data_IF_459005721853
#
_entry.id   IF_459005721853
#
_cell.length_a   1.000
_cell.length_b   1.000
_cell.length_c   1.000
_cell.angle_alpha   90.00
_cell.angle_beta   90.00
_cell.angle_gamma   90.00
#
_symmetry.space_group_name_H-M   'P 1'
#
loop_
_entity.id
_entity.type
_entity.pdbx_description
1 polymer ?
#
# COMPACT_ATOMS: atom_id res chain seq x y z
N UNK A 1 7.97 -6.28 10.77
CA UNK A 1 6.73 -5.42 10.13
C UNK A 1 7.54 -4.68 9.01
N UNK A 2 7.58 -5.06 7.92
CA UNK A 2 7.95 -4.34 6.65
C UNK A 2 7.44 -3.27 6.28
N UNK A 3 8.00 -1.81 5.71
CA UNK A 3 7.50 -0.73 5.52
C UNK A 3 8.09 -1.12 3.93
N UNK A 4 7.97 0.00 2.87
CA UNK A 4 8.38 0.36 1.59
C UNK A 4 9.94 -0.23 1.53
N UNK A 5 10.69 0.18 2.39
CA UNK A 5 12.29 0.03 2.40
C UNK A 5 13.34 -0.72 3.31
N UNK A 6 12.39 -0.74 4.28
CA UNK A 6 12.93 -1.29 5.81
C UNK A 6 12.00 -2.35 6.05
N UNK A 7 12.23 -3.10 6.76
CA UNK A 7 11.90 -4.33 8.47
C UNK A 7 11.92 -4.33 9.54
N UNK A 8 11.15 -3.94 9.97
CA UNK A 8 11.28 -3.93 11.64
C UNK A 8 11.26 -4.88 12.46
N UNK A 9 11.88 -5.79 13.09
CA UNK A 9 12.16 -7.09 14.20
C UNK A 9 12.16 -7.23 15.65
N UNK A 10 10.91 -7.24 15.77
CA UNK A 10 10.25 -7.49 17.25
C UNK A 10 10.64 -8.32 18.03
N UNK A 11 11.36 -8.82 19.35
CA UNK A 11 11.90 -9.64 19.85
C UNK A 11 11.80 -9.40 21.41
N UNK A 12 11.79 -10.75 22.39
CA UNK A 12 11.38 -10.55 23.48
C UNK A 12 12.57 -10.61 24.28
N UNK A 13 13.72 -9.16 24.48
CA UNK A 13 15.00 -9.56 25.13
C UNK A 13 15.08 -10.15 26.18
N UNK A 14 13.98 -9.96 27.31
CA UNK A 14 13.57 -10.48 28.49
C UNK A 14 13.46 -11.67 28.48
N UNK A 15 12.51 -12.68 27.38
CA UNK A 15 12.51 -13.69 27.80
C UNK A 15 13.84 -14.70 27.04
N UNK A 16 14.25 -14.29 26.11
CA UNK A 16 15.78 -14.51 25.38
C UNK A 16 17.27 -14.37 26.59
N UNK A 17 17.23 -13.14 27.28
CA UNK A 17 17.97 -13.77 28.35
C UNK A 17 17.83 -14.52 29.67
N UNK A 18 16.33 -14.49 29.51
CA UNK A 18 16.02 -15.43 31.25
C UNK A 18 16.20 -16.57 31.16
N UNK A 19 15.51 -17.67 30.09
CA UNK A 19 14.83 -18.67 29.53
C UNK A 19 15.59 -19.48 28.20
N UNK A 20 16.64 -18.71 27.92
CA UNK A 20 17.14 -18.73 26.34
C UNK A 20 18.85 -18.92 26.47
N UNK A 21 19.41 -18.09 27.80
CA UNK A 21 20.31 -18.04 28.34
C UNK A 21 21.71 -17.41 27.04
N UNK A 22 20.82 -16.28 26.23
CA UNK A 22 21.15 -15.70 25.28
C UNK A 22 21.69 -13.99 26.53
N UNK A 23 22.78 -13.76 26.37
CA UNK A 23 23.57 -12.83 27.14
C UNK A 23 23.27 -11.32 26.16
N UNK A 24 23.51 -11.32 24.69
CA UNK A 24 23.05 -9.97 24.46
C UNK A 24 22.12 -10.50 23.09
N UNK A 25 20.69 -10.20 23.14
CA UNK A 25 19.93 -10.45 22.00
C UNK A 25 20.09 -9.31 21.13
N UNK A 26 20.31 -8.59 21.06
CA UNK A 26 20.65 -7.50 20.06
C UNK A 26 21.83 -8.09 19.00
N UNK A 27 22.89 -8.37 19.77
CA UNK A 27 23.95 -8.95 19.04
C UNK A 27 23.55 -10.46 18.89
N UNK A 28 22.72 -11.30 18.99
CA UNK A 28 21.93 -12.40 18.41
C UNK A 28 21.92 -12.42 17.49
N UNK A 29 20.59 -11.61 17.66
CA UNK A 29 19.33 -10.77 16.63
C UNK A 29 19.88 -10.75 15.43
N UNK A 30 21.46 -10.01 15.49
CA UNK A 30 22.11 -9.03 14.55
C UNK A 30 22.75 -10.00 13.81
N UNK A 31 23.33 -11.15 14.36
CA UNK A 31 24.01 -12.11 13.53
C UNK A 31 23.38 -13.16 13.13
N UNK A 32 21.79 -13.28 13.30
CA UNK A 32 20.53 -14.37 12.83
C UNK A 32 20.50 -13.82 11.76
N UNK A 33 20.53 -12.01 11.86
CA UNK A 33 19.66 -11.61 10.44
C UNK A 33 20.74 -11.77 8.97
N UNK A 34 22.19 -11.49 9.63
CA UNK A 34 23.25 -11.17 8.41
C UNK A 34 23.80 -12.91 8.28
N UNK A 35 23.28 -13.93 9.23
CA UNK A 35 22.81 -15.46 8.35
C UNK A 35 22.15 -15.44 7.41
N UNK A 36 21.02 -14.79 7.03
CA UNK A 36 19.92 -15.10 6.34
C UNK A 36 20.25 -15.23 4.67
N UNK A 37 20.50 -16.07 3.93
CA UNK A 37 20.68 -16.23 2.65
C UNK A 37 18.95 -15.92 1.97
N UNK A 38 19.52 -15.08 1.38
CA UNK A 38 17.96 -14.78 0.85
C UNK A 38 18.46 -15.35 -0.88
N UNK A 39 17.26 -16.71 -0.68
CA UNK A 39 16.57 -16.99 -2.02
C UNK A 39 15.67 -16.63 -2.90
N UNK A 40 15.29 -15.52 -3.68
CA UNK A 40 14.49 -15.07 -4.40
C UNK A 40 14.12 -15.65 -5.45
N UNK A 41 12.84 -16.55 -4.80
CA UNK A 41 12.38 -17.00 -6.13
C UNK A 41 10.73 -16.15 -6.28
N UNK A 42 10.92 -16.34 -7.61
CA UNK A 42 9.40 -15.22 -8.33
C UNK A 42 8.59 -17.02 -8.63
N UNK A 43 8.00 -16.82 -7.55
CA UNK A 43 6.69 -18.09 -8.29
C UNK A 43 5.34 -17.15 -8.69
N UNK A 44 4.93 -17.30 -10.04
CA UNK A 44 3.88 -16.74 -10.35
C UNK A 44 2.61 -17.60 -10.61
N UNK A 45 2.90 -18.51 -10.14
CA UNK A 45 1.63 -20.12 -10.06
C UNK A 45 0.74 -19.91 -9.05
N UNK A 46 -0.45 -19.43 -9.64
CA UNK A 46 -1.61 -19.34 -8.39
C UNK A 46 -1.61 -18.61 -7.51
N UNK A 47 -1.61 -17.17 -7.60
CA UNK A 47 -2.44 -15.82 -7.01
C UNK A 47 -3.89 -15.73 -6.94
N UNK A 48 -4.88 -15.92 -6.23
CA UNK A 48 -6.23 -15.79 -6.66
C UNK A 48 -6.44 -14.38 -6.51
N UNK A 49 -6.43 -14.19 -7.57
CA UNK A 49 -6.92 -12.64 -8.04
C UNK A 49 -8.01 -12.26 -7.73
N UNK A 50 -8.16 -10.93 -6.63
CA UNK A 50 -9.51 -10.59 -5.75
C UNK A 50 -9.30 -9.07 -6.67
N UNK A 51 -11.17 -9.58 -7.77
CA UNK A 51 -11.16 -8.07 -8.34
C UNK A 51 -12.08 -7.06 -7.56
N UNK A 52 -11.71 -6.05 -7.92
CA UNK A 52 -12.16 -5.03 -7.06
C UNK A 52 -12.78 -4.28 -7.83
N UNK A 53 -13.77 -3.90 -7.65
CA UNK A 53 -15.38 -3.21 -8.42
C UNK A 53 -15.21 -1.23 -7.71
N UNK A 54 -14.88 -0.52 -8.84
CA UNK A 54 -14.01 0.86 -8.33
C UNK A 54 -15.27 1.47 -9.49
N UNK A 55 -16.06 2.85 -8.25
CA UNK A 55 -16.75 3.84 -8.97
C UNK A 55 -15.96 5.10 -9.00
N UNK A 56 -15.58 4.95 -10.49
CA UNK A 56 -14.49 6.45 -10.64
C UNK A 56 -15.15 7.53 -10.37
N UNK A 57 -14.30 8.88 -10.07
CA UNK A 57 -14.68 10.01 -9.87
C UNK A 57 -15.63 10.84 -9.81
N UNK A 58 -16.11 12.07 -10.03
CA UNK A 58 -17.60 12.62 -9.25
C UNK A 58 -17.20 12.64 -7.72
N UNK A 59 -18.14 12.74 -6.98
CA UNK A 59 -18.20 13.08 -5.77
C UNK A 59 -17.03 11.97 -4.67
N UNK A 60 -17.38 10.41 -6.17
CA UNK A 60 -16.28 9.32 -4.92
C UNK A 60 -14.87 9.42 -5.36
N UNK A 61 -14.43 10.54 -6.44
CA UNK A 61 -13.57 10.56 -6.82
C UNK A 61 -12.68 12.17 -7.35
N UNK A 62 -12.94 12.78 -5.96
CA UNK A 62 -12.73 14.38 -6.29
C UNK A 62 -11.78 14.72 -7.04
N UNK A 63 -10.28 14.12 -6.64
CA UNK A 63 -9.29 14.45 -7.49
C UNK A 63 -8.91 14.08 -8.87
N UNK A 64 -9.96 13.37 -9.23
CA UNK A 64 -9.74 12.50 -10.56
C UNK A 64 -9.68 13.42 -11.88
N UNK A 65 -10.53 14.46 -11.92
CA UNK A 65 -10.45 15.41 -12.73
C UNK A 65 -9.22 16.01 -12.68
N UNK A 66 -8.99 16.60 -11.98
CA UNK A 66 -7.44 17.42 -11.48
C UNK A 66 -6.33 16.48 -12.01
N UNK A 67 -6.10 15.12 -11.90
CA UNK A 67 -5.58 13.91 -12.54
C UNK A 67 -5.56 13.82 -13.68
N UNK A 68 -6.30 13.90 -14.29
CA UNK A 68 -6.48 14.09 -16.16
C UNK A 68 -6.05 14.95 -16.65
N UNK A 69 -6.36 16.18 -15.93
CA UNK A 69 -5.67 17.53 -16.76
C UNK A 69 -4.24 17.32 -16.21
N UNK A 70 -3.73 16.83 -15.26
CA UNK A 70 -2.49 17.04 -14.97
C UNK A 70 -1.43 15.74 -16.06
N UNK A 71 -1.55 14.55 -16.43
CA UNK A 71 -1.64 13.54 -17.21
C UNK A 71 -2.25 13.90 -18.57
N UNK A 72 -2.89 15.03 -18.77
CA UNK A 72 -3.34 15.26 -20.04
C UNK A 72 -3.95 13.59 -20.93
N UNK A 73 -4.40 13.20 -20.14
CA UNK A 73 -5.28 11.67 -20.90
C UNK A 73 -6.63 11.85 -20.46
N UNK A 74 -7.40 11.21 -21.39
CA UNK A 74 -8.73 10.40 -21.02
C UNK A 74 -9.54 10.36 -19.83
N UNK A 75 -10.04 10.27 -19.67
CA UNK A 75 -10.74 9.20 -18.44
C UNK A 75 -10.79 7.69 -18.66
N UNK A 76 -11.07 7.16 -20.35
CA UNK A 76 -10.99 6.15 -20.47
C UNK A 76 -9.78 5.13 -20.61
N UNK A 77 -8.76 6.65 -20.68
CA UNK A 77 -6.80 5.52 -20.96
C UNK A 77 -6.84 5.79 -19.32
N UNK A 78 -7.08 6.46 -18.59
CA UNK A 78 -6.80 6.35 -16.68
C UNK A 78 -7.66 5.12 -16.12
N UNK A 79 -9.17 5.15 -16.31
CA UNK A 79 -9.40 3.70 -15.74
C UNK A 79 -8.43 2.45 -16.60
N UNK A 80 -8.25 2.62 -17.39
CA UNK A 80 -7.62 1.54 -18.65
C UNK A 80 -5.99 1.18 -17.67
N UNK A 81 -5.63 2.20 -17.87
CA UNK A 81 -4.22 2.36 -17.16
C UNK A 81 -4.14 1.71 -15.91
N UNK A 82 -5.15 1.99 -15.15
CA UNK A 82 -5.49 2.55 -13.50
C UNK A 82 -6.42 0.25 -13.22
N UNK A 83 -6.76 0.16 -13.90
CA UNK A 83 -7.37 -1.26 -13.81
C UNK A 83 -6.96 -2.61 -14.48
N UNK A 84 -6.27 -2.38 -15.47
CA UNK A 84 -5.38 -3.27 -16.10
C UNK A 84 -4.30 -3.89 -15.14
N UNK A 85 -4.13 -2.96 -14.29
CA UNK A 85 -2.48 -3.00 -13.40
C UNK A 85 -2.80 -4.35 -12.91
N UNK A 86 -1.75 -5.45 -12.79
CA UNK A 86 -1.78 -6.10 -11.77
C UNK A 86 -1.45 -5.34 -9.98
N UNK A 87 -1.97 -5.72 -8.87
CA UNK A 87 -1.54 -5.01 -7.53
C UNK A 87 -1.24 -6.20 -7.01
N UNK A 88 -0.13 -6.33 -6.29
CA UNK A 88 0.13 -6.39 -5.22
C UNK A 88 0.32 -6.21 -3.66
N UNK A 89 -0.33 -6.99 -2.57
CA UNK A 89 -0.23 -6.12 -1.17
C UNK A 89 1.15 -5.69 -0.76
N UNK A 90 2.04 -4.91 -1.17
CA UNK A 90 3.38 -4.90 -0.69
C UNK A 90 3.70 -4.71 0.76
N UNK A 91 2.95 -4.13 1.50
CA UNK A 91 2.66 -4.35 2.84
C UNK A 91 1.50 -3.82 3.66
N UNK A 92 1.16 -3.86 4.63
CA UNK A 92 -0.37 -3.43 5.44
C UNK A 92 0.58 -2.50 6.92
N UNK A 93 -0.43 -1.19 6.87
CA UNK A 93 -0.45 -0.06 7.37
C UNK A 93 -0.69 0.97 7.88
N UNK A 94 -0.60 2.10 8.66
CA UNK A 94 -1.41 3.20 8.83
C UNK A 94 -2.70 2.82 9.79
N UNK A 95 -3.33 2.37 8.97
CA UNK A 95 -4.19 1.54 9.48
C UNK A 95 -4.90 0.02 9.82
N UNK A 96 -5.88 -0.09 10.62
CA UNK A 96 -5.90 -1.72 10.49
C UNK A 96 -6.45 -2.03 9.43
N UNK A 97 -6.03 -3.28 8.29
CA UNK A 97 -6.27 -3.69 6.88
C UNK A 97 -5.55 -2.48 6.23
N UNK A 98 -5.05 -1.87 6.34
CA UNK A 98 -4.88 -0.96 4.75
C UNK A 98 -4.12 -1.47 4.22
N UNK A 99 -4.40 -1.67 2.53
CA UNK A 99 -3.00 -2.33 2.10
C UNK A 99 -2.63 -1.30 1.27
N UNK A 100 -0.95 -1.35 1.16
CA UNK A 100 -0.59 -0.64 0.10
C UNK A 100 -0.41 -1.70 -1.04
N UNK A 101 -0.58 -0.82 -1.82
CA UNK A 101 -0.50 -1.77 -3.56
C UNK A 101 0.05 -1.46 -4.02
N UNK A 102 0.93 -2.21 -4.54
CA UNK A 102 1.94 -1.95 -5.43
C UNK A 102 1.69 -2.81 -6.80
N UNK A 103 1.92 -1.91 -8.05
CA UNK A 103 1.92 -2.06 -9.81
C UNK A 103 1.12 -1.31 -10.26
N UNK A 104 1.30 -0.15 -9.65
CA UNK A 104 0.33 1.10 -10.26
C UNK A 104 1.09 1.30 -11.69
N UNK A 105 0.24 1.58 -12.97
CA UNK A 105 0.98 1.95 -14.38
C UNK A 105 1.97 2.86 -14.02
N UNK A 106 3.26 3.21 -14.59
CA UNK A 106 3.94 4.54 -14.02
C UNK A 106 3.63 5.07 -14.91
N UNK A 107 2.35 5.40 -15.96
CA UNK A 107 2.14 6.43 -16.23
C UNK A 107 1.27 7.38 -15.19
N UNK A 108 0.82 6.64 -14.33
CA UNK A 108 -0.51 7.18 -13.60
C UNK A 108 0.81 7.15 -11.85
N UNK A 109 1.92 7.51 -12.21
CA UNK A 109 2.61 8.11 -10.92
C UNK A 109 2.78 9.57 -10.68
N UNK A 110 2.39 9.80 -9.53
CA UNK A 110 2.03 11.48 -8.95
C UNK A 110 2.86 11.65 -8.04
N UNK A 111 3.78 13.18 -7.96
CA UNK A 111 4.81 13.25 -7.21
C UNK A 111 4.20 14.56 -5.92
N UNK A 112 3.18 14.67 -5.82
CA UNK A 112 2.39 16.00 -5.28
C UNK A 112 1.46 14.93 -4.60
N UNK A 113 0.77 15.19 -3.46
CA UNK A 113 -0.45 15.04 -2.52
C UNK A 113 -1.39 16.39 -2.86
N UNK A 114 -2.96 16.46 -1.97
CA UNK A 114 -3.38 17.42 -1.93
C UNK A 114 -3.17 18.33 -1.73
N UNK A 115 -3.00 20.00 -1.56
CA UNK A 115 -2.57 20.94 -0.92
C UNK A 115 -3.05 21.18 0.60
N UNK A 116 -4.24 20.75 1.17
CA UNK A 116 -4.74 20.36 2.23
C UNK A 116 -5.52 18.89 2.76
N UNK A 117 -5.07 18.53 3.88
CA UNK A 117 -5.95 17.34 4.45
C UNK A 117 -7.37 17.48 4.07
N UNK A 118 -8.15 16.07 3.86
CA UNK A 118 -9.58 16.58 3.97
C UNK A 118 -9.54 14.79 4.58
N UNK A 119 -11.49 15.01 4.97
CA UNK A 119 -11.85 13.68 5.35
C UNK A 119 -12.06 12.36 4.08
N UNK A 120 -11.22 10.83 4.22
CA UNK A 120 -11.36 10.31 3.02
C UNK A 120 -11.58 9.43 3.68
N UNK A 121 -13.47 8.83 2.89
CA UNK A 121 -14.34 7.85 3.85
C UNK A 121 -13.71 5.88 3.28
N UNK A 122 -13.64 5.14 4.40
CA UNK A 122 -13.40 3.90 4.08
C UNK A 122 -14.46 3.37 2.93
N UNK A 123 -13.73 2.29 1.90
CA UNK A 123 -13.72 2.32 0.60
C UNK A 123 -13.29 3.46 -0.73
N UNK A 124 -12.61 4.43 0.26
CA UNK A 124 -12.12 5.34 -0.96
C UNK A 124 -10.79 5.17 -1.76
N UNK A 125 -10.61 4.62 -3.02
CA UNK A 125 -9.49 4.51 -3.92
C UNK A 125 -8.54 5.49 -3.56
N UNK A 126 -7.49 5.50 -3.33
CA UNK A 126 -6.08 6.76 -3.18
C UNK A 126 -4.92 6.48 -3.96
N UNK A 127 -4.46 7.18 -4.62
CA UNK A 127 -3.38 7.23 -5.19
C UNK A 127 -2.34 8.42 -4.24
N UNK A 128 -0.73 7.61 -4.15
CA UNK A 128 0.23 8.44 -3.56
C UNK A 128 1.50 7.65 -4.03
N UNK A 129 2.44 9.00 -4.92
CA UNK A 129 3.59 8.27 -5.33
C UNK A 129 3.62 7.39 -6.29
N UNK A 130 4.00 5.88 -6.30
CA UNK A 130 3.84 4.69 -6.84
C UNK A 130 2.87 4.00 -6.68
N UNK A 131 2.26 4.69 -6.00
CA UNK A 131 1.32 2.96 -4.73
C UNK A 131 -0.54 4.03 -5.09
N UNK A 132 -1.29 2.58 -5.13
CA UNK A 132 -2.70 3.12 -4.97
C UNK A 132 -2.90 2.21 -3.72
N UNK A 133 -4.03 2.48 -2.94
CA UNK A 133 -4.38 2.31 -1.87
C UNK A 133 -5.95 2.20 -1.49
N UNK A 134 -6.27 1.35 -0.56
CA UNK A 134 -8.16 1.49 -0.37
C UNK A 134 -8.09 1.65 0.92
N UNK A 135 -8.79 2.86 1.15
CA UNK A 135 -9.12 3.23 2.69
C UNK A 135 -9.86 2.15 3.44
N UNK A 136 -9.03 2.03 4.53
CA UNK A 136 -10.38 0.36 5.36
C UNK A 136 -11.27 1.25 6.45
N UNK A 137 -10.87 2.76 6.94
CA UNK A 137 -11.29 3.41 7.86
C UNK A 137 -11.19 4.70 7.85
N UNK A 138 -11.92 5.47 8.72
CA UNK A 138 -12.49 6.68 7.66
C UNK A 138 -11.34 7.47 8.29
N UNK A 139 -10.19 8.08 7.50
CA UNK A 139 -9.57 9.29 8.33
C UNK A 139 -9.56 10.85 7.77
N UNK A 140 -8.16 11.52 8.22
CA UNK A 140 -8.04 12.81 7.51
C UNK A 140 -6.64 12.41 6.71
N UNK A 141 -6.68 13.05 5.75
CA UNK A 141 -5.35 12.81 5.26
C UNK A 141 -5.59 13.41 3.69
N UNK A 142 -4.00 14.21 2.78
CA UNK A 142 -4.07 14.75 1.81
C UNK A 142 -3.77 13.53 0.90
N UNK A 143 -4.01 12.62 0.63
CA UNK A 143 -4.37 11.87 -0.60
C UNK A 143 -4.89 12.20 -1.53
N UNK A 144 -4.46 11.59 -2.82
CA UNK A 144 -5.15 11.88 -3.88
C UNK A 144 -6.51 10.69 -4.04
N UNK A 145 -7.94 11.12 -3.71
CA UNK A 145 -9.00 10.30 -3.68
C UNK A 145 -9.56 10.13 -4.95
N UNK A 146 -9.13 9.06 -6.31
CA UNK A 146 -9.92 8.81 -7.16
C UNK A 146 -11.52 7.95 -7.59
N UNK A 147 -11.49 7.29 -6.69
CA UNK A 147 -12.51 6.30 -6.57
C UNK A 147 -13.18 5.69 -5.60
N UNK A 148 -14.28 4.70 -5.43
CA UNK A 148 -14.65 4.80 -4.28
C UNK A 148 -15.07 2.73 -4.88
N UNK A 149 -14.79 1.85 -3.81
CA UNK A 149 -15.29 0.93 -3.66
C UNK A 149 -16.00 0.74 -2.82
N UNK A 150 -17.25 -0.39 -2.53
CA UNK A 150 -18.69 -1.00 -1.94
C UNK A 150 -17.75 -2.12 -1.21
N UNK A 151 -16.25 -2.88 -2.01
CA UNK A 151 -15.93 -3.76 -0.86
C UNK A 151 -15.57 -3.54 0.50
N UNK A 152 -16.37 -4.36 1.51
CA UNK A 152 -15.65 -4.58 2.84
C UNK A 152 -14.47 -4.72 2.97
N UNK A 153 -13.54 -4.40 3.29
CA UNK A 153 -12.10 -4.78 3.13
C UNK A 153 -11.39 -4.84 4.12
N UNK A 154 -12.03 -4.40 5.78
CA UNK A 154 -11.58 -4.95 7.25
C UNK A 154 -12.71 -4.22 7.56
#
# INVERSE_FOLDING_TARGET
MPSESDMMIVYDARDMIKHHNIQSPFLYMKALIESIHLNIKHDFNQQDLIEIPIVYGSKYGPDLESLLKHYKIKLETFIELHSKAQYFVSMMGYSPGFPYLTGLNKKLYINHTSKQKKFIPAGSVVLEGKKCGIVTTDTINDWLVIGYTTIITF
#
